data_IF_594579411306
#
_entry.id   IF_594579411306
#
_cell.length_a   1.000
_cell.length_b   1.000
_cell.length_c   1.000
_cell.angle_alpha   90.00
_cell.angle_beta   90.00
_cell.angle_gamma   90.00
#
_symmetry.space_group_name_H-M   'P 1'
#
loop_
_entity.id
_entity.type
_entity.pdbx_description
1 polymer ?
#
# COMPACT_ATOMS: atom_id res chain seq x y z
N UNK A 1 2.49 -24.73 -22.39
CA UNK A 1 2.01 -23.86 -20.50
C UNK A 1 2.71 -24.49 -19.42
N UNK A 2 3.47 -23.81 -18.91
CA UNK A 2 4.26 -24.57 -17.40
C UNK A 2 3.17 -24.54 -16.40
N UNK A 3 2.76 -25.30 -15.86
CA UNK A 3 1.82 -24.92 -14.43
C UNK A 3 2.27 -23.69 -13.52
N UNK A 4 3.58 -23.64 -13.22
CA UNK A 4 4.44 -23.14 -12.30
C UNK A 4 4.64 -21.28 -12.60
N UNK A 5 4.64 -21.03 -13.85
CA UNK A 5 3.87 -20.01 -14.56
C UNK A 5 3.22 -19.40 -14.53
N UNK A 6 1.64 -20.31 -14.69
CA UNK A 6 0.78 -19.32 -14.43
C UNK A 6 0.46 -18.82 -12.97
N UNK A 7 1.27 -20.11 -12.18
CA UNK A 7 1.03 -19.75 -10.39
C UNK A 7 1.42 -18.89 -10.23
N UNK A 8 3.18 -18.57 -10.77
CA UNK A 8 3.69 -16.93 -10.61
C UNK A 8 2.75 -15.93 -11.45
N UNK A 9 2.13 -15.64 -12.30
CA UNK A 9 1.34 -14.29 -13.04
C UNK A 9 0.41 -14.19 -11.80
N UNK A 10 -0.95 -15.13 -11.66
CA UNK A 10 -1.56 -15.03 -10.62
C UNK A 10 -0.83 -14.45 -9.26
N UNK A 11 0.14 -14.91 -8.66
CA UNK A 11 0.60 -14.42 -7.48
C UNK A 11 1.32 -13.04 -7.52
N UNK A 12 1.63 -12.77 -8.65
CA UNK A 12 2.38 -11.11 -9.30
C UNK A 12 1.23 -10.33 -9.21
N UNK A 13 -0.10 -10.63 -10.42
CA UNK A 13 -1.10 -9.77 -10.29
C UNK A 13 -1.92 -9.59 -8.36
N UNK A 14 -1.87 -10.65 -7.64
CA UNK A 14 -1.95 -11.04 -6.25
C UNK A 14 -1.27 -9.79 -5.21
N UNK A 15 -0.03 -9.80 -5.51
CA UNK A 15 0.73 -8.95 -4.76
C UNK A 15 0.40 -7.11 -5.22
N UNK A 16 -0.05 -7.09 -6.20
CA UNK A 16 -0.32 -5.41 -6.49
C UNK A 16 -1.27 -5.18 -5.63
N UNK A 17 -2.85 -5.88 -5.70
CA UNK A 17 -3.47 -5.90 -5.07
C UNK A 17 -3.39 -5.93 -3.45
N UNK A 18 -2.38 -6.45 -2.75
CA UNK A 18 -2.32 -7.27 -1.79
C UNK A 18 -1.59 -5.42 -0.98
N UNK A 19 -0.46 -5.16 -2.23
CA UNK A 19 -0.12 -4.19 -1.65
C UNK A 19 -0.68 -2.42 -1.59
N UNK A 20 -1.96 -2.26 -2.69
CA UNK A 20 -2.80 -1.45 -2.50
C UNK A 20 -3.47 -1.55 -1.72
N UNK A 21 -3.47 -2.41 -0.85
CA UNK A 21 -5.29 -2.61 0.39
C UNK A 21 -4.13 -2.59 1.48
N UNK A 22 -2.86 -3.17 1.88
CA UNK A 22 -2.21 -2.87 3.14
C UNK A 22 -1.76 -0.92 2.94
N UNK A 23 -1.28 -0.07 1.57
CA UNK A 23 -1.16 0.98 2.24
C UNK A 23 -2.48 1.71 1.64
N UNK A 24 -3.40 1.19 1.52
CA UNK A 24 -5.09 2.04 1.68
C UNK A 24 -5.23 1.94 3.51
N UNK A 25 -5.61 0.76 3.84
CA UNK A 25 -5.50 0.37 5.23
C UNK A 25 -4.95 1.53 6.23
N UNK A 26 -3.51 1.41 5.78
CA UNK A 26 -2.03 2.30 6.75
C UNK A 26 -2.58 3.34 6.26
N UNK A 27 -3.19 3.98 5.76
CA UNK A 27 -3.76 5.84 5.52
C UNK A 27 -5.13 5.91 6.08
N UNK A 28 -5.64 5.04 6.03
CA UNK A 28 -6.94 5.18 7.08
C UNK A 28 -6.82 5.05 8.58
N UNK A 29 -5.67 3.69 8.97
CA UNK A 29 -5.64 3.69 10.69
C UNK A 29 -5.23 5.54 10.83
N UNK A 30 -3.97 5.42 10.18
CA UNK A 30 -3.38 7.10 10.49
C UNK A 30 -4.04 8.42 10.16
N UNK A 31 -5.32 8.36 9.51
CA UNK A 31 -6.15 9.27 9.32
C UNK A 31 -7.25 9.45 10.40
N UNK A 32 -7.83 8.45 11.10
CA UNK A 32 -8.40 7.66 12.46
C UNK A 32 -8.19 8.47 13.81
N UNK A 33 -6.77 8.03 13.92
CA UNK A 33 -5.81 8.72 15.12
C UNK A 33 -5.83 10.07 15.05
N UNK A 34 -5.41 10.73 13.85
CA UNK A 34 -5.66 12.02 13.96
C UNK A 34 -6.88 12.69 14.05
N UNK A 35 -8.16 12.26 13.28
CA UNK A 35 -9.49 12.66 13.46
C UNK A 35 -9.59 12.30 15.09
N UNK A 36 -9.17 11.20 16.05
CA UNK A 36 -9.35 11.31 17.56
C UNK A 36 -8.45 12.27 18.33
N UNK A 37 -7.05 12.48 18.04
CA UNK A 37 -6.41 13.34 18.50
C UNK A 37 -6.90 15.16 18.03
N UNK A 38 -7.75 15.62 17.10
CA UNK A 38 -8.18 16.69 16.59
C UNK A 38 -9.52 16.99 17.38
N UNK A 39 -10.14 16.00 17.59
CA UNK A 39 -11.66 15.77 18.62
C UNK A 39 -11.27 16.09 20.05
N UNK A 40 -10.04 15.20 20.56
CA UNK A 40 -9.98 15.73 21.40
C UNK A 40 -9.41 16.92 21.97
N UNK A 41 -8.38 17.69 20.98
CA UNK A 41 -7.92 19.01 21.74
C UNK A 41 -9.19 19.97 21.30
N UNK A 42 -9.80 19.94 20.44
CA UNK A 42 -11.18 20.22 20.60
C UNK A 42 -12.08 20.64 21.68
N UNK A 43 -12.26 19.36 22.40
CA UNK A 43 -13.10 19.40 23.36
C UNK A 43 -12.13 19.51 24.64
N UNK A 44 -10.78 19.36 24.69
CA UNK A 44 -10.10 19.98 25.70
C UNK A 44 -10.06 21.21 25.78
N UNK A 45 -9.67 22.16 24.66
CA UNK A 45 -9.04 23.47 24.35
C UNK A 45 -10.21 24.09 23.96
N UNK A 46 -11.14 24.53 24.13
CA UNK A 46 -12.39 25.21 23.47
C UNK A 46 -12.10 26.32 22.83
N UNK A 47 -11.15 26.83 23.52
CA UNK A 47 -10.54 28.14 22.66
C UNK A 47 -10.05 28.12 21.75
N UNK A 48 -9.72 26.72 21.40
CA UNK A 48 -9.19 26.70 19.52
C UNK A 48 -10.44 26.73 18.77
N UNK A 49 -11.47 26.88 18.58
CA UNK A 49 -12.66 27.08 17.74
C UNK A 49 -12.95 28.54 17.81
N UNK A 50 -12.53 28.88 18.96
CA UNK A 50 -12.64 30.53 19.10
C UNK A 50 -11.60 31.26 18.83
N UNK A 51 -10.67 30.74 18.39
CA UNK A 51 -9.61 31.68 17.46
C UNK A 51 -8.56 32.20 18.59
N UNK A 52 -8.59 31.90 19.96
CA UNK A 52 -8.56 32.56 21.38
C UNK A 52 -7.24 31.82 21.47
N UNK A 53 -6.51 30.21 20.92
CA UNK A 53 -5.61 29.60 21.95
C UNK A 53 -5.51 28.99 20.32
N UNK A 54 -4.22 28.22 20.69
CA UNK A 54 -3.29 27.64 18.99
C UNK A 54 -3.53 26.39 19.57
N UNK A 55 -4.03 25.15 18.26
CA UNK A 55 -3.79 24.05 18.11
C UNK A 55 -2.22 23.68 18.63
N UNK A 56 -2.23 22.13 19.17
CA UNK A 56 -0.97 21.51 19.27
C UNK A 56 -0.74 20.95 18.22
N UNK A 57 0.04 21.20 17.57
CA UNK A 57 0.52 21.06 15.89
C UNK A 57 1.20 19.42 16.18
N UNK A 58 2.17 19.51 16.70
CA UNK A 58 3.73 18.65 17.19
C UNK A 58 2.93 17.28 17.60
N UNK A 59 1.83 17.23 18.04
CA UNK A 59 0.78 16.14 18.40
C UNK A 59 0.65 15.06 17.12
N UNK A 60 0.33 16.16 15.98
CA UNK A 60 -0.30 15.44 14.98
C UNK A 60 0.20 15.03 13.87
N UNK A 61 1.55 15.77 13.94
CA UNK A 61 3.01 15.68 12.99
C UNK A 61 3.53 14.53 13.88
N UNK A 62 3.34 13.80 15.43
CA UNK A 62 4.09 12.57 15.88
C UNK A 62 3.80 11.46 15.24
N UNK A 63 2.31 11.57 15.32
CA UNK A 63 0.95 10.42 15.16
C UNK A 63 1.59 10.21 13.32
N UNK A 64 1.79 11.38 12.67
CA UNK A 64 1.50 10.83 11.25
C UNK A 64 3.21 10.26 10.83
N UNK A 65 4.13 11.00 11.50
CA UNK A 65 5.45 10.55 11.48
C UNK A 65 5.37 8.81 11.52
N UNK A 66 5.48 8.54 13.13
CA UNK A 66 5.49 7.34 13.72
C UNK A 66 4.18 6.35 12.99
N UNK A 67 3.45 6.51 12.62
CA UNK A 67 2.28 5.67 12.05
C UNK A 67 3.13 5.02 10.83
N UNK A 68 3.49 6.41 9.85
CA UNK A 68 3.80 6.21 8.60
C UNK A 68 5.16 5.35 8.24
N UNK A 69 5.87 5.29 9.73
CA UNK A 69 7.20 4.53 9.63
C UNK A 69 6.82 3.06 9.53
N UNK A 70 5.91 2.97 10.80
CA UNK A 70 5.66 1.84 11.11
C UNK A 70 5.16 0.78 10.12
N UNK A 71 3.93 1.47 9.24
CA UNK A 71 3.24 0.98 8.70
C UNK A 71 3.73 0.66 7.62
N UNK A 72 4.59 1.51 6.49
CA UNK A 72 5.47 0.96 5.52
C UNK A 72 6.20 -0.40 5.56
N UNK A 73 6.94 -0.70 6.41
CA UNK A 73 7.75 -2.02 6.70
C UNK A 73 7.53 -3.29 5.97
N UNK A 74 5.75 -3.33 6.19
CA UNK A 74 5.23 -4.42 5.82
C UNK A 74 5.13 -4.35 4.27
N UNK A 75 4.27 -3.48 3.63
CA UNK A 75 4.40 -3.39 1.82
C UNK A 75 6.10 -3.65 1.38
N UNK A 76 7.29 -2.81 2.08
CA UNK A 76 8.23 -3.02 1.88
C UNK A 76 9.04 -4.43 1.70
N UNK A 77 8.80 -4.95 3.12
CA UNK A 77 8.85 -6.70 2.70
C UNK A 77 8.55 -7.37 2.00
N UNK A 78 7.31 -7.06 1.54
CA UNK A 78 6.33 -7.60 0.52
C UNK A 78 6.98 -7.54 -0.38
N UNK A 79 7.35 -6.34 -1.08
CA UNK A 79 8.21 -5.90 -2.42
C UNK A 79 9.38 -6.58 -2.57
N UNK A 80 10.17 -7.19 -1.36
CA UNK A 80 11.46 -7.78 -1.48
C UNK A 80 11.21 -9.34 -1.41
N UNK A 81 10.77 -9.49 -0.84
CA UNK A 81 10.41 -11.18 -0.46
C UNK A 81 9.83 -11.69 -1.38
N UNK A 82 8.91 -11.01 -1.83
CA UNK A 82 7.71 -11.62 -2.73
C UNK A 82 8.51 -12.82 -4.35
N UNK A 83 9.35 -11.91 -4.31
CA UNK A 83 10.37 -12.14 -5.91
C UNK A 83 11.48 -13.37 -5.12
N UNK A 84 11.55 -13.49 -4.22
CA UNK A 84 12.76 -14.33 -3.48
C UNK A 84 12.03 -15.27 -3.68
N UNK A 85 10.79 -15.79 -2.93
CA UNK A 85 9.95 -16.70 -2.48
C UNK A 85 9.65 -17.63 -3.81
N UNK A 86 9.19 -16.32 -4.57
CA UNK A 86 8.40 -17.12 -5.82
C UNK A 86 9.78 -17.54 -6.84
N UNK A 87 11.05 -16.77 -7.10
CA UNK A 87 12.07 -17.27 -7.51
C UNK A 87 12.71 -18.98 -7.32
N UNK A 88 12.81 -18.85 -6.12
CA UNK A 88 13.43 -19.99 -5.25
C UNK A 88 12.76 -20.67 -5.20
N UNK A 89 11.22 -21.13 -4.96
CA UNK A 89 10.09 -21.54 -4.62
C UNK A 89 9.44 -22.75 -6.14
N UNK A 90 9.73 -21.57 -7.63
CA UNK A 90 8.64 -21.81 -8.48
C UNK A 90 9.88 -22.14 -9.42
N UNK A 91 11.00 -21.23 -9.22
CA UNK A 91 11.96 -21.39 -10.40
C UNK A 91 12.22 -19.70 -11.45
N UNK A 92 12.82 -19.59 -12.18
CA UNK A 92 13.05 -19.04 -13.01
C UNK A 92 12.14 -18.00 -13.99
N UNK A 93 11.52 -19.11 -14.31
CA UNK A 93 10.42 -19.13 -15.59
C UNK A 93 9.13 -18.68 -14.55
N UNK A 94 8.89 -18.86 -13.76
CA UNK A 94 7.42 -18.50 -12.73
C UNK A 94 7.75 -17.20 -12.09
N UNK A 95 9.13 -16.84 -11.67
CA UNK A 95 9.71 -15.64 -11.17
C UNK A 95 9.17 -14.50 -12.58
N UNK A 96 9.64 -14.92 -14.18
CA UNK A 96 9.55 -14.35 -14.82
C UNK A 96 7.84 -13.88 -15.14
N UNK A 97 7.22 -14.82 -14.96
CA UNK A 97 5.61 -14.79 -15.07
C UNK A 97 4.90 -13.96 -13.86
N UNK A 98 5.94 -13.75 -12.56
CA UNK A 98 5.25 -13.54 -11.66
C UNK A 98 5.72 -11.73 -11.99
N UNK A 99 6.89 -11.26 -12.06
CA UNK A 99 7.13 -9.67 -12.63
C UNK A 99 6.01 -9.63 -13.68
N UNK A 100 5.76 -10.25 -14.65
CA UNK A 100 5.32 -9.96 -15.70
C UNK A 100 3.39 -9.82 -15.68
N UNK A 101 2.91 -10.60 -14.33
CA UNK A 101 1.61 -10.32 -14.07
C UNK A 101 1.58 -9.11 -12.67
N UNK A 102 2.81 -8.86 -12.38
CA UNK A 102 3.05 -7.94 -10.99
C UNK A 102 2.88 -6.80 -12.15
N UNK A 103 3.39 -6.19 -12.75
CA UNK A 103 3.83 -5.31 -14.09
C UNK A 103 1.99 -5.35 -14.73
N UNK A 104 1.98 -5.97 -15.71
CA UNK A 104 1.02 -6.11 -16.04
C UNK A 104 -0.49 -5.15 -15.52
N UNK A 105 -0.60 -5.68 -14.57
CA UNK A 105 -1.95 -5.60 -13.11
C UNK A 105 -1.27 -4.13 -12.50
N UNK A 106 -0.22 -4.16 -11.89
CA UNK A 106 0.28 -2.92 -11.47
C UNK A 106 0.06 -1.45 -12.47
N UNK A 107 0.56 -1.56 -13.63
CA UNK A 107 0.19 -0.33 -14.67
C UNK A 107 -1.39 -0.33 -14.49
N UNK A 108 -2.33 -0.67 -14.46
CA UNK A 108 -3.50 -0.69 -14.67
C UNK A 108 -4.43 -0.32 -12.73
N UNK A 109 -3.53 -0.38 -12.17
CA UNK A 109 -4.18 -0.43 -10.44
C UNK A 109 -3.14 1.13 -10.48
N UNK A 110 -2.70 1.34 -10.95
CA UNK A 110 -2.21 2.67 -10.27
C UNK A 110 -2.20 3.99 -11.39
N UNK A 111 -2.82 3.58 -12.29
CA UNK A 111 -3.81 4.42 -13.56
C UNK A 111 -5.10 4.78 -12.93
N UNK A 112 -5.67 3.53 -12.25
CA UNK A 112 -6.97 3.40 -11.33
C UNK A 112 -7.30 4.10 -10.81
N UNK A 113 -6.19 3.72 -9.69
CA UNK A 113 -6.13 4.53 -8.38
C UNK A 113 -5.97 6.22 -8.19
N UNK A 114 -4.93 6.48 -9.20
CA UNK A 114 -4.92 7.91 -9.44
C UNK A 114 -6.12 8.81 -10.02
N UNK A 115 -6.05 8.23 -11.30
CA UNK A 115 -7.03 9.29 -12.04
C UNK A 115 -8.59 8.99 -11.33
N UNK A 116 -9.20 7.88 -10.70
CA UNK A 116 -9.87 7.78 -9.82
C UNK A 116 -10.34 8.86 -8.27
N UNK A 117 -8.89 8.88 -7.53
CA UNK A 117 -8.89 9.83 -6.51
C UNK A 117 -8.76 11.58 -7.23
N UNK A 118 -7.85 11.67 -8.16
CA UNK A 118 -8.05 12.81 -9.20
C UNK A 118 -9.06 13.78 -9.52
N UNK A 119 -10.06 12.49 -9.85
CA UNK A 119 -11.50 13.16 -10.19
C UNK A 119 -12.10 13.28 -9.26
N UNK A 120 -12.38 12.35 -8.23
CA UNK A 120 -13.10 12.88 -7.12
C UNK A 120 -12.78 14.28 -6.47
N UNK A 121 -11.51 14.59 -6.70
CA UNK A 121 -11.07 16.07 -5.83
C UNK A 121 -11.43 16.98 -6.44
N UNK A 122 -11.50 16.80 -8.04
CA UNK A 122 -11.57 17.65 -8.87
C UNK A 122 -13.26 18.04 -8.67
N UNK A 123 -14.09 16.78 -8.82
CA UNK A 123 -15.41 16.63 -8.41
C UNK A 123 -16.00 18.03 -7.33
N UNK A 124 -15.03 17.48 -6.52
CA UNK A 124 -15.21 17.95 -5.13
C UNK A 124 -15.18 20.28 -5.17
N UNK A 125 -13.87 20.46 -5.82
CA UNK A 125 -13.54 21.45 -6.37
C UNK A 125 -14.50 22.31 -7.14
N UNK A 126 -15.22 21.46 -7.95
CA UNK A 126 -16.11 21.77 -8.82
C UNK A 126 -17.46 22.25 -8.67
N UNK A 127 -17.84 21.98 -7.21
CA UNK A 127 -18.81 22.22 -6.21
C UNK A 127 -18.37 22.89 -5.58
N UNK A 128 -17.32 23.22 -5.16
CA UNK A 128 -16.91 24.02 -4.22
C UNK A 128 -16.92 26.12 -4.92
N UNK A 129 -16.44 25.79 -6.25
CA UNK A 129 -16.57 26.62 -7.18
C UNK A 129 -18.16 27.35 -7.82
N UNK A 130 -18.79 26.93 -6.79
CA UNK A 130 -20.85 27.06 -6.75
C UNK A 130 -21.09 26.08 -7.88
N UNK A 131 -20.97 24.96 -8.94
CA UNK A 131 -21.46 24.35 -9.37
C UNK A 131 -22.33 23.42 -8.39
N UNK A 132 -23.54 23.00 -8.88
CA UNK A 132 -24.57 22.11 -8.15
C UNK A 132 -24.61 22.57 -6.72
N UNK A 133 -24.68 23.83 -5.92
CA UNK A 133 -25.20 24.02 -4.81
C UNK A 133 -24.15 24.74 -3.89
N UNK A 134 -22.76 24.96 -4.27
CA UNK A 134 -22.02 25.28 -3.51
C UNK A 134 -21.33 24.87 -1.99
N UNK A 135 -20.61 25.44 -1.62
CA UNK A 135 -19.91 24.75 -0.52
C UNK A 135 -21.14 25.37 0.84
N UNK A 136 -21.17 24.24 1.31
CA UNK A 136 -22.21 23.34 2.08
C UNK A 136 -23.23 22.97 1.95
N UNK A 137 -23.76 22.89 0.58
CA UNK A 137 -24.46 21.81 0.27
C UNK A 137 -24.25 20.24 0.14
N UNK A 138 -25.31 20.06 0.18
CA UNK A 138 -25.49 18.10 0.59
C UNK A 138 -24.56 17.64 -0.53
N UNK A 139 -24.50 18.55 -1.92
CA UNK A 139 -23.54 17.81 -3.03
C UNK A 139 -22.09 18.11 -2.44
N UNK A 140 -21.78 19.38 -1.81
CA UNK A 140 -20.13 19.31 -1.21
C UNK A 140 -19.98 18.71 -0.61
N UNK A 141 -21.31 18.00 0.90
CA UNK A 141 -20.74 17.20 1.54
C UNK A 141 -20.73 15.53 0.95
N UNK A 142 -21.02 15.37 0.16
CA UNK A 142 -20.80 14.24 -0.52
C UNK A 142 -19.55 14.09 -1.50
N UNK A 143 -19.42 15.30 -2.11
CA UNK A 143 -17.96 15.23 -2.73
C UNK A 143 -16.74 15.24 -1.89
N UNK A 144 -17.02 15.51 -0.89
CA UNK A 144 -16.12 15.99 0.42
C UNK A 144 -15.45 14.58 1.13
N UNK A 145 -16.82 13.42 1.14
CA UNK A 145 -16.63 11.78 1.72
C UNK A 145 -15.75 11.24 0.34
N UNK A 146 -16.10 11.62 -1.25
CA UNK A 146 -15.54 10.71 -2.35
C UNK A 146 -14.05 11.46 -1.75
N UNK A 147 -13.82 12.55 -2.35
CA UNK A 147 -12.50 12.94 -1.79
C UNK A 147 -11.23 12.43 -0.97
N UNK A 148 -12.19 11.99 0.60
CA UNK A 148 -11.93 11.72 1.04
C UNK A 148 -11.16 9.51 1.11
N UNK A 149 -11.74 9.02 0.37
CA UNK A 149 -11.99 7.74 0.14
C UNK A 149 -10.73 8.06 -1.44
N UNK A 150 -10.75 9.18 -1.77
CA UNK A 150 -9.87 9.24 -2.98
C UNK A 150 -8.29 9.10 -2.94
N UNK A 151 -8.21 10.21 -1.37
CA UNK A 151 -6.76 10.55 -1.27
C UNK A 151 -5.51 9.60 -1.21
N UNK A 152 -6.33 8.24 -0.26
CA UNK A 152 -5.38 7.00 -0.14
C UNK A 152 -5.04 6.49 -1.34
N UNK A 153 -5.98 6.69 -2.58
CA UNK A 153 -5.66 6.13 -4.10
C UNK A 153 -4.72 7.14 -4.56
N UNK A 154 -5.01 8.55 -4.52
CA UNK A 154 -3.98 9.14 -5.31
C UNK A 154 -2.65 9.46 -4.79
N UNK A 155 -2.75 9.61 -3.39
CA UNK A 155 -1.32 10.32 -3.07
C UNK A 155 -0.70 9.41 -2.24
N UNK A 156 -1.30 7.92 -1.96
CA UNK A 156 -0.51 6.87 -1.57
C UNK A 156 -0.18 5.57 -2.38
N UNK A 157 -1.41 4.80 -2.51
CA UNK A 157 -0.95 3.67 -2.90
C UNK A 157 -1.20 3.65 -4.54
N UNK A 158 -1.52 4.17 -5.26
CA UNK A 158 -1.75 5.02 -6.64
C UNK A 158 -0.22 5.09 -7.19
N UNK A 159 0.51 6.17 -6.59
CA UNK A 159 1.66 6.52 -6.82
C UNK A 159 2.94 5.30 -6.60
N UNK A 160 2.65 4.74 -5.58
CA UNK A 160 3.60 3.77 -5.16
C UNK A 160 3.62 2.32 -5.62
N UNK A 161 2.89 1.83 -6.19
CA UNK A 161 2.60 1.02 -7.15
C UNK A 161 3.80 0.92 -8.15
N UNK A 162 4.07 2.13 -8.60
CA UNK A 162 5.65 2.12 -9.98
C UNK A 162 6.78 1.85 -9.01
N UNK A 163 7.24 2.62 -7.65
CA UNK A 163 8.41 2.49 -7.11
C UNK A 163 8.38 0.55 -6.44
N UNK A 164 7.32 -0.05 -6.19
CA UNK A 164 6.98 -1.43 -5.67
C UNK A 164 7.53 -2.05 -6.79
N UNK A 165 6.71 -2.23 -8.02
CA UNK A 165 7.37 -2.61 -9.56
C UNK A 165 8.66 -2.37 -9.65
N UNK A 166 9.43 -1.36 -9.50
CA UNK A 166 10.82 -1.42 -9.80
C UNK A 166 11.66 -2.16 -9.24
N UNK A 167 11.33 -1.93 -7.50
CA UNK A 167 11.77 -2.57 -6.43
C UNK A 167 12.09 -4.45 -6.91
N UNK A 168 10.41 -4.82 -7.03
CA UNK A 168 10.60 -5.82 -7.44
C UNK A 168 11.41 -6.71 -8.41
N UNK A 169 11.12 -5.79 -9.89
CA UNK A 169 12.46 -6.33 -10.71
C UNK A 169 13.31 -6.22 -10.04
N UNK A 170 13.66 -5.53 -9.73
CA UNK A 170 15.36 -5.43 -9.64
C UNK A 170 15.74 -6.24 -8.56
N UNK A 171 14.64 -6.71 -7.70
CA UNK A 171 14.94 -8.16 -6.63
C UNK A 171 15.01 -9.15 -7.33
N UNK A 172 14.18 -9.30 -8.55
CA UNK A 172 14.26 -10.30 -9.67
C UNK A 172 15.52 -10.69 -9.73
N UNK A 173 15.75 -9.45 -10.72
CA UNK A 173 16.98 -9.77 -11.69
C UNK A 173 18.25 -10.46 -10.34
N UNK A 174 18.62 -9.56 -9.48
CA UNK A 174 19.83 -9.85 -8.62
C UNK A 174 19.90 -10.87 -8.32
N UNK A 175 18.52 -11.66 -7.89
CA UNK A 175 18.55 -13.31 -7.32
C UNK A 175 18.94 -14.11 -8.58
N UNK A 176 18.06 -13.73 -10.06
CA UNK A 176 18.76 -14.86 -10.87
C UNK A 176 19.17 -15.27 -10.94
N UNK A 177 20.90 -15.52 -11.35
CA UNK A 177 21.67 -15.53 -11.11
C UNK A 177 22.21 -16.82 -9.61
N UNK A 178 21.54 -16.37 -8.67
CA UNK A 178 21.77 -17.24 -7.48
C UNK A 178 20.70 -18.23 -7.76
N UNK A 179 19.28 -18.57 -8.01
CA UNK A 179 18.33 -19.45 -8.53
C UNK A 179 19.27 -20.62 -9.58
N UNK A 180 19.81 -19.50 -10.66
CA UNK A 180 20.13 -20.57 -11.34
C UNK A 180 21.22 -21.58 -10.93
N UNK A 181 22.43 -21.03 -10.27
CA UNK A 181 23.51 -21.66 -9.85
C UNK A 181 22.86 -22.66 -8.71
N UNK A 182 22.05 -22.28 -7.95
CA UNK A 182 21.55 -23.25 -7.23
C UNK A 182 20.51 -24.67 -7.29
N UNK A 183 20.41 -23.87 -8.60
CA UNK A 183 19.64 -25.33 -9.99
C UNK A 183 20.04 -26.05 -10.31
N UNK A 184 21.87 -25.76 -10.59
CA UNK A 184 22.68 -26.49 -11.73
C UNK A 184 23.22 -27.62 -10.70
N UNK A 185 23.50 -27.09 -9.29
CA UNK A 185 24.13 -27.51 -8.15
C UNK A 185 23.29 -28.88 -7.41
N UNK A 186 22.60 -29.18 -8.17
CA UNK A 186 21.53 -30.42 -6.82
C UNK A 186 21.12 -29.63 -5.76
N UNK A 187 20.96 -28.38 -5.34
CA UNK A 187 20.84 -27.60 -4.42
C UNK A 187 19.64 -27.37 -3.88
N UNK A 188 18.69 -28.28 -4.26
CA UNK A 188 16.95 -28.20 -3.93
C UNK A 188 16.78 -28.35 -2.75
N UNK A 189 17.13 -28.59 -1.90
CA UNK A 189 16.98 -28.64 0.04
C UNK A 189 17.39 -26.61 0.37
N UNK A 190 18.13 -26.44 -0.57
CA UNK A 190 18.64 -24.89 0.13
C UNK A 190 17.60 -23.88 -0.83
N UNK A 191 17.63 -24.25 -2.09
CA UNK A 191 16.15 -23.72 -2.59
C UNK A 191 15.01 -23.42 -1.76
N UNK A 192 14.30 -24.95 -1.43
CA UNK A 192 13.44 -24.44 -0.89
C UNK A 192 13.32 -23.79 0.31
N UNK A 193 14.45 -24.44 1.19
CA UNK A 193 14.78 -23.37 2.74
C UNK A 193 14.45 -21.81 2.29
N UNK A 194 14.95 -21.55 1.50
CA UNK A 194 15.14 -19.77 1.42
C UNK A 194 13.78 -19.47 0.75
N UNK A 195 12.83 -20.15 -0.08
CA UNK A 195 11.55 -19.87 -0.80
C UNK A 195 10.77 -20.06 1.02
N UNK A 196 10.67 -21.02 1.81
CA UNK A 196 10.21 -21.03 2.95
C UNK A 196 10.45 -19.88 4.00
N UNK A 197 12.10 -19.45 3.96
CA UNK A 197 12.21 -18.11 4.75
C UNK A 197 11.22 -17.13 4.69
N UNK A 198 11.18 -16.58 3.08
CA UNK A 198 10.92 -15.78 2.69
C UNK A 198 9.50 -15.71 2.75
N UNK A 199 8.85 -16.76 2.37
CA UNK A 199 7.32 -16.74 2.38
C UNK A 199 6.70 -16.77 3.89
N UNK A 200 7.55 -17.29 4.59
CA UNK A 200 7.54 -17.13 6.52
C UNK A 200 7.50 -15.74 7.07
N UNK A 201 8.60 -14.89 6.67
CA UNK A 201 8.84 -13.64 6.36
C UNK A 201 7.77 -12.87 5.93
N UNK A 202 7.36 -12.74 4.95
CA UNK A 202 5.85 -12.31 4.57
C UNK A 202 4.46 -12.74 5.47
N UNK A 203 4.51 -13.96 5.50
CA UNK A 203 3.44 -14.41 6.39
C UNK A 203 3.21 -13.48 7.65
N UNK A 204 4.43 -13.38 8.28
CA UNK A 204 5.06 -12.72 9.44
C UNK A 204 4.30 -11.36 9.81
N UNK A 205 4.62 -10.63 8.73
CA UNK A 205 4.83 -9.13 8.14
C UNK A 205 3.56 -8.95 8.05
N UNK A 206 2.41 -9.93 7.73
CA UNK A 206 1.07 -9.74 6.81
C UNK A 206 0.22 -9.69 8.53
N UNK A 207 0.44 -10.82 9.13
CA UNK A 207 -0.38 -11.41 10.51
C UNK A 207 0.25 -10.14 11.50
N UNK A 208 1.44 -9.88 11.84
CA UNK A 208 1.55 -8.66 12.31
C UNK A 208 0.85 -7.65 12.42
N UNK A 209 0.63 -6.85 10.85
CA UNK A 209 0.25 -5.90 9.97
C UNK A 209 -1.22 -6.12 10.45
N UNK A 210 -1.97 -7.19 10.45
CA UNK A 210 -3.50 -7.61 10.56
C UNK A 210 -3.55 -6.99 12.23
N UNK A 211 -2.73 -7.52 12.94
CA UNK A 211 -3.39 -7.40 14.63
C UNK A 211 -2.71 -6.07 15.15
N UNK A 212 -2.39 -5.09 14.00
CA UNK A 212 -1.95 -3.86 14.80
C UNK A 212 -3.31 -3.47 14.24
N UNK A 213 -4.15 -3.53 13.23
CA UNK A 213 -5.52 -2.92 12.60
C UNK A 213 -6.52 -3.48 13.69
N UNK A 214 -6.93 -4.32 14.56
CA UNK A 214 -7.31 -5.32 15.56
C UNK A 214 -7.24 -4.04 16.82
N UNK A 215 -6.13 -3.20 16.65
CA UNK A 215 -5.64 -2.96 18.45
C UNK A 215 -6.46 -1.41 18.15
N UNK A 216 -7.09 -0.88 16.96
CA UNK A 216 -7.36 0.44 16.79
C UNK A 216 -9.06 0.47 16.92
N UNK A 217 -10.03 -0.87 16.86
CA UNK A 217 -11.57 -1.01 17.30
C UNK A 217 -11.91 -1.14 18.46
#
# INVERSE_FOLDING_TARGET
ADPRNLVGLIIGAAVVFMFSGLAINAVSRAAGAVVHEVREQFRLHPGIMKGTEKPEYGRVVDICTRDSLRELVTPGLLAVMAPIAVGFGLGVGALGAYLAGAIGTGTLMAVFLSNSGGAWDNAKKMVEDGNHGGKGSDAHHATIVGDTVGDPFKDTAGPAINPLIKVMNLVGLLVTPAIVGFALGDSTDYSMAIALVATLIIVYALIRNRRASTRIS
#
